data_IF_680513983885
#
_entry.id   IF_680513983885
#
_cell.length_a   1.000
_cell.length_b   1.000
_cell.length_c   1.000
_cell.angle_alpha   90.00
_cell.angle_beta   90.00
_cell.angle_gamma   90.00
#
_symmetry.space_group_name_H-M   'P 1'
#
loop_
_entity.id
_entity.type
_entity.pdbx_description
1 polymer ?
#
# COMPACT_ATOMS: atom_id res chain seq x y z
N UNK A 1 27.23 -2.13 6.04
CA UNK A 1 26.26 -1.45 7.19
C UNK A 1 25.44 -2.39 6.56
N UNK A 2 24.42 -2.40 5.70
CA UNK A 2 22.99 -3.07 6.03
C UNK A 2 22.91 -4.36 6.81
N UNK A 3 23.97 -4.93 6.60
CA UNK A 3 24.14 -7.33 7.42
C UNK A 3 24.53 -6.35 8.71
N UNK A 4 24.93 -5.41 9.33
CA UNK A 4 25.22 -4.76 10.92
C UNK A 4 24.23 -4.43 11.08
N UNK A 5 22.97 -3.43 10.57
CA UNK A 5 21.54 -3.18 11.05
C UNK A 5 20.80 -4.07 11.26
N UNK A 6 20.66 -5.10 10.03
CA UNK A 6 19.83 -6.25 10.59
C UNK A 6 20.49 -7.36 12.11
N UNK A 7 21.42 -7.77 11.94
CA UNK A 7 22.00 -8.00 13.10
C UNK A 7 21.59 -7.84 14.24
N UNK A 8 22.16 -6.20 14.65
CA UNK A 8 22.11 -5.69 15.79
C UNK A 8 20.69 -5.58 16.34
N UNK A 9 19.51 -5.40 15.12
CA UNK A 9 17.87 -5.11 15.57
C UNK A 9 17.36 -6.66 15.63
N UNK A 10 17.26 -7.81 14.93
CA UNK A 10 17.21 -9.09 15.32
C UNK A 10 17.21 -9.22 16.91
N UNK A 11 18.94 -8.61 16.84
CA UNK A 11 19.44 -9.45 18.66
C UNK A 11 19.22 -8.38 19.42
N UNK A 12 18.74 -7.08 19.19
CA UNK A 12 18.18 -6.15 20.38
C UNK A 12 16.32 -6.73 20.79
N UNK A 13 15.88 -7.27 19.69
CA UNK A 13 14.27 -7.53 20.16
C UNK A 13 13.48 -8.83 20.25
N UNK A 14 15.14 -10.01 19.85
CA UNK A 14 14.45 -11.51 19.84
C UNK A 14 16.29 -11.59 20.33
N UNK A 15 16.95 -11.11 21.47
CA UNK A 15 18.44 -11.66 22.04
C UNK A 15 18.22 -13.03 22.89
N UNK A 16 17.21 -13.95 22.82
CA UNK A 16 17.03 -15.30 23.45
C UNK A 16 16.41 -16.17 22.82
N UNK A 17 16.32 -15.90 20.77
CA UNK A 17 15.28 -16.52 20.28
C UNK A 17 14.05 -17.18 20.83
N UNK A 18 13.33 -16.22 20.92
CA UNK A 18 11.93 -16.40 21.52
C UNK A 18 11.02 -15.79 20.40
N UNK A 19 9.92 -16.39 20.14
CA UNK A 19 8.79 -16.07 19.13
C UNK A 19 8.11 -14.94 19.10
N UNK A 20 9.14 -13.90 19.00
CA UNK A 20 8.26 -12.50 19.53
C UNK A 20 8.58 -11.70 18.38
N UNK A 21 8.92 -12.04 16.99
CA UNK A 21 9.58 -11.20 15.81
C UNK A 21 8.62 -12.22 14.56
N UNK A 22 7.99 -11.55 14.34
CA UNK A 22 7.18 -12.34 12.69
C UNK A 22 8.09 -11.46 11.68
N UNK A 23 7.95 -12.59 10.38
CA UNK A 23 8.23 -11.92 9.15
C UNK A 23 7.92 -10.28 8.93
N UNK A 24 6.58 -9.87 9.27
CA UNK A 24 6.21 -8.58 9.32
C UNK A 24 6.47 -7.17 10.37
N UNK A 25 6.64 -7.59 11.61
CA UNK A 25 7.38 -6.91 12.70
C UNK A 25 8.64 -6.67 12.02
N UNK A 26 9.78 -7.60 11.94
CA UNK A 26 10.81 -7.17 11.45
C UNK A 26 11.22 -6.09 10.25
N UNK A 27 9.92 -6.35 9.08
CA UNK A 27 10.05 -5.43 7.86
C UNK A 27 9.52 -4.21 8.61
N UNK A 28 8.57 -3.80 9.10
CA UNK A 28 8.03 -2.81 9.86
C UNK A 28 9.38 -2.21 10.43
N UNK A 29 9.86 -2.70 11.75
CA UNK A 29 10.86 -2.31 12.45
C UNK A 29 11.93 -1.54 11.26
N UNK A 30 12.85 -2.53 10.36
CA UNK A 30 13.91 -2.48 9.44
C UNK A 30 13.65 -0.93 8.37
N UNK A 31 12.04 -0.88 8.10
CA UNK A 31 11.56 0.44 7.48
C UNK A 31 11.76 1.94 8.58
N UNK A 32 11.29 1.53 10.02
CA UNK A 32 11.27 2.82 11.09
C UNK A 32 13.41 2.94 11.41
N UNK A 33 13.71 1.97 11.31
CA UNK A 33 15.35 2.47 11.49
C UNK A 33 15.78 2.73 10.10
N UNK A 34 15.64 2.49 8.87
CA UNK A 34 16.57 3.10 7.87
C UNK A 34 15.36 4.43 7.79
N UNK A 35 14.61 4.92 7.79
CA UNK A 35 13.99 6.25 7.86
C UNK A 35 14.66 6.89 8.52
N UNK A 36 14.58 6.60 9.67
CA UNK A 36 15.51 7.26 11.42
C UNK A 36 16.77 7.37 11.21
N UNK A 37 17.59 6.70 10.36
CA UNK A 37 18.77 6.80 10.03
C UNK A 37 19.43 7.96 8.58
N UNK A 38 18.45 7.37 7.97
CA UNK A 38 18.80 8.79 6.57
C UNK A 38 18.39 9.94 7.11
N UNK A 39 17.37 10.27 7.82
CA UNK A 39 17.43 11.69 8.68
C UNK A 39 18.42 12.20 9.42
N UNK A 40 19.54 11.51 9.88
CA UNK A 40 20.44 11.13 10.66
C UNK A 40 21.52 11.62 9.39
N UNK A 41 21.45 11.68 8.28
CA UNK A 41 22.65 10.91 7.19
C UNK A 41 23.41 9.57 6.99
N UNK A 42 22.80 8.73 7.78
CA UNK A 42 22.89 7.34 7.16
C UNK A 42 22.34 6.48 6.22
N UNK A 43 23.03 6.08 5.44
CA UNK A 43 21.84 5.13 4.34
C UNK A 43 22.72 3.79 4.26
N UNK A 44 21.58 2.64 4.85
CA UNK A 44 22.06 1.49 5.25
C UNK A 44 21.98 0.70 3.97
N UNK A 45 21.39 1.33 2.68
CA UNK A 45 21.15 0.62 1.67
C UNK A 45 20.01 -0.37 1.67
N UNK A 46 18.99 -0.12 2.66
CA UNK A 46 18.02 -1.27 2.56
C UNK A 46 17.11 -1.21 1.46
N UNK A 47 17.16 -2.21 0.33
CA UNK A 47 16.27 -2.72 -0.74
C UNK A 47 14.97 -2.45 -0.21
N UNK A 48 13.79 -2.14 -0.78
CA UNK A 48 12.73 -2.00 -0.36
C UNK A 48 11.67 -0.95 -1.35
N UNK A 49 10.43 -1.24 -0.89
CA UNK A 49 9.25 -0.71 -1.62
C UNK A 49 7.86 -0.56 -0.98
N UNK A 50 7.44 1.10 -1.84
CA UNK A 50 6.45 1.16 -1.24
C UNK A 50 4.86 0.07 -1.52
N UNK A 51 4.24 -0.56 -1.18
CA UNK A 51 2.97 -1.71 -0.86
C UNK A 51 1.81 -1.33 -0.60
N UNK A 52 0.56 -2.33 -0.63
CA UNK A 52 -0.41 -1.83 -0.39
C UNK A 52 -0.59 -1.15 1.59
N UNK A 53 0.38 -1.88 2.13
CA UNK A 53 0.42 -1.52 3.39
C UNK A 53 1.18 -1.17 4.32
N UNK A 54 1.85 -0.02 3.21
CA UNK A 54 3.37 0.94 3.37
C UNK A 54 4.53 -0.16 2.91
N UNK A 55 5.76 0.77 3.33
CA UNK A 55 7.17 0.08 2.59
C UNK A 55 7.06 -1.50 3.37
N UNK A 56 8.13 -2.53 2.57
CA UNK A 56 7.90 -3.05 2.34
C UNK A 56 9.39 -3.77 1.81
N UNK A 57 9.91 -4.99 2.26
CA UNK A 57 11.63 -5.64 1.97
C UNK A 57 11.54 -6.80 1.59
N UNK A 58 11.48 -7.54 0.36
CA UNK A 58 11.25 -8.63 0.19
C UNK A 58 12.55 -9.02 0.79
N UNK A 59 11.99 -10.95 1.10
CA UNK A 59 13.31 -11.66 1.95
C UNK A 59 15.00 -11.63 0.49
N UNK A 60 14.34 -12.07 -0.39
CA UNK A 60 14.91 -12.78 -1.44
C UNK A 60 15.71 -11.48 -2.35
N UNK A 61 15.45 -9.98 -1.41
CA UNK A 61 16.08 -9.04 -1.99
C UNK A 61 17.29 -8.96 -0.84
N UNK A 62 16.95 -8.84 0.32
CA UNK A 62 18.14 -9.06 1.43
C UNK A 62 19.02 -10.28 1.34
N UNK A 63 18.62 -11.71 0.84
CA UNK A 63 19.61 -12.55 0.08
C UNK A 63 20.46 -12.29 -0.51
N UNK A 64 20.10 -11.58 -1.41
CA UNK A 64 20.76 -10.92 -2.50
C UNK A 64 21.70 -9.81 -2.17
N UNK A 65 21.50 -8.86 -0.90
CA UNK A 65 22.35 -7.64 -0.65
C UNK A 65 22.98 -8.12 1.05
N UNK A 66 22.71 -9.33 1.79
CA UNK A 66 23.48 -9.73 2.58
C UNK A 66 24.73 -10.66 2.37
N UNK A 67 25.75 -10.45 2.83
CA UNK A 67 26.80 -11.42 3.19
C UNK A 67 26.16 -13.38 3.17
N UNK A 68 25.43 -13.08 3.74
CA UNK A 68 24.43 -14.26 4.45
C UNK A 68 22.93 -14.38 3.75
N UNK A 69 22.42 -15.82 3.06
CA UNK A 69 21.52 -15.81 2.82
C UNK A 69 20.21 -15.50 4.53
N UNK A 70 19.03 -14.61 4.12
CA UNK A 70 18.76 -14.32 5.21
C UNK A 70 18.02 -15.13 5.61
N UNK A 71 16.82 -15.84 4.29
CA UNK A 71 15.94 -16.57 4.79
C UNK A 71 16.48 -17.96 5.40
N UNK A 72 17.37 -18.67 4.44
CA UNK A 72 18.07 -19.60 5.25
C UNK A 72 18.66 -19.55 7.16
N UNK A 73 18.98 -18.49 7.44
CA UNK A 73 20.08 -17.55 8.73
C UNK A 73 18.86 -17.59 9.67
N UNK A 74 17.86 -16.59 9.19
CA UNK A 74 16.98 -15.43 10.12
C UNK A 74 16.07 -16.62 10.09
N UNK A 75 15.47 -16.89 9.41
CA UNK A 75 13.59 -17.59 8.76
C UNK A 75 13.61 -18.89 9.64
N UNK A 76 12.23 -18.75 10.19
CA UNK A 76 12.09 -20.31 10.83
C UNK A 76 10.30 -20.07 10.80
N UNK A 77 9.66 -20.41 9.76
CA UNK A 77 8.51 -20.09 9.53
C UNK A 77 8.36 -18.41 9.17
N UNK A 78 7.14 -18.61 9.93
CA UNK A 78 6.52 -16.76 9.84
C UNK A 78 7.62 -16.10 10.87
N UNK A 79 8.53 -16.33 11.82
CA UNK A 79 9.65 -16.21 12.60
C UNK A 79 10.71 -15.69 12.58
N UNK A 80 11.28 -14.15 12.66
CA UNK A 80 12.62 -14.21 13.12
C UNK A 80 13.71 -14.67 14.03
N UNK A 81 14.56 -15.42 14.08
CA UNK A 81 15.65 -15.47 15.05
C UNK A 81 16.57 -14.91 14.23
N UNK A 82 17.66 -14.51 15.34
CA UNK A 82 19.25 -14.09 15.17
C UNK A 82 19.46 -15.01 14.19
N UNK A 83 21.03 -15.07 13.63
CA UNK A 83 21.46 -15.62 13.00
C UNK A 83 22.22 -16.73 13.65
N UNK A 84 21.91 -18.03 13.18
CA UNK A 84 23.31 -19.16 13.91
C UNK A 84 24.67 -18.40 13.39
N UNK A 85 24.64 -17.90 12.28
CA UNK A 85 26.45 -17.46 12.03
C UNK A 85 26.40 -16.56 12.22
N UNK A 86 28.01 -16.10 13.23
CA UNK A 86 28.01 -14.70 13.65
C UNK A 86 29.16 -14.15 12.69
N UNK A 87 29.14 -13.15 11.99
CA UNK A 87 29.31 -12.49 10.93
C UNK A 87 30.42 -11.55 11.84
N UNK A 88 31.49 -11.40 11.51
CA UNK A 88 32.76 -10.15 11.90
C UNK A 88 32.65 -9.15 11.21
N UNK A 89 31.94 -8.24 11.26
CA UNK A 89 31.32 -6.38 10.92
C UNK A 89 32.74 -5.52 11.23
N UNK A 90 33.93 -5.90 12.46
CA UNK A 90 34.96 -5.11 12.29
C UNK A 90 35.87 -4.66 11.06
N UNK A 91 35.66 -3.33 10.77
CA UNK A 91 36.64 -2.35 9.83
C UNK A 91 35.55 -2.12 8.89
N UNK A 92 34.14 -3.09 8.97
CA UNK A 92 33.35 -3.08 7.49
C UNK A 92 32.13 -1.79 7.57
N UNK A 93 32.06 -1.13 9.07
CA UNK A 93 31.15 -0.66 9.39
C UNK A 93 32.06 0.53 9.94
N UNK A 94 31.88 2.20 9.88
CA UNK A 94 32.62 3.66 10.62
C UNK A 94 32.03 3.37 12.28
N UNK A 95 33.15 3.69 12.70
CA UNK A 95 32.86 3.72 14.48
C UNK A 95 31.25 4.68 14.29
N UNK A 96 31.34 5.86 14.16
CA UNK A 96 30.05 6.77 13.95
C UNK A 96 28.95 6.22 13.39
N UNK A 97 28.94 5.25 12.34
CA UNK A 97 27.70 4.78 12.00
C UNK A 97 27.62 3.91 12.99
N UNK A 98 28.36 3.21 13.51
CA UNK A 98 27.75 1.61 14.65
C UNK A 98 27.08 2.87 15.66
N UNK A 99 27.12 3.42 15.91
CA UNK A 99 27.13 3.88 17.18
C UNK A 99 25.63 4.77 17.15
N UNK A 100 25.53 5.47 16.00
CA UNK A 100 24.40 6.19 15.39
C UNK A 100 22.89 5.32 15.21
N UNK A 101 23.51 3.75 14.36
CA UNK A 101 22.58 2.61 14.26
C UNK A 101 22.20 2.34 15.56
N UNK A 102 23.16 1.84 16.95
CA UNK A 102 22.58 1.12 17.94
C UNK A 102 21.74 1.90 18.33
N UNK A 103 22.48 3.61 18.52
CA UNK A 103 21.43 4.21 19.35
C UNK A 103 19.78 4.52 18.78
N UNK A 104 19.94 4.25 17.61
CA UNK A 104 18.32 4.17 17.00
C UNK A 104 17.72 3.00 16.87
N UNK A 105 18.60 1.97 17.16
CA UNK A 105 17.88 0.67 17.70
C UNK A 105 17.30 0.59 19.31
N UNK A 106 18.20 1.93 19.82
CA UNK A 106 17.67 1.40 21.10
C UNK A 106 16.56 2.22 21.37
N UNK A 107 16.36 3.41 20.54
CA UNK A 107 15.04 4.17 20.50
C UNK A 107 14.21 3.43 20.13
N UNK A 108 14.02 2.76 19.12
CA UNK A 108 13.30 1.45 18.71
C UNK A 108 12.68 0.65 19.46
N UNK A 109 13.95 -0.01 20.15
CA UNK A 109 13.58 -1.04 21.35
C UNK A 109 12.71 0.13 22.90
N UNK A 110 13.15 0.78 23.10
CA UNK A 110 12.64 1.08 24.12
C UNK A 110 10.88 1.79 23.75
N UNK A 111 10.71 1.96 22.43
CA UNK A 111 9.85 2.73 21.91
C UNK A 111 8.61 1.48 21.77
N UNK A 112 9.12 0.00 21.71
CA UNK A 112 8.16 -1.18 21.16
C UNK A 112 8.65 -2.54 21.42
N UNK A 113 9.39 -2.82 21.89
CA UNK A 113 10.39 -4.04 22.67
C UNK A 113 9.67 -4.96 23.90
N UNK A 114 9.19 -5.77 23.76
CA UNK A 114 8.09 -6.63 24.42
C UNK A 114 7.15 -5.87 24.78
N UNK A 115 6.50 -4.98 24.41
CA UNK A 115 5.16 -4.47 24.47
C UNK A 115 3.83 -5.00 23.67
N UNK A 116 2.81 -5.62 24.48
CA UNK A 116 1.67 -5.96 23.79
C UNK A 116 0.97 -4.95 22.71
N UNK A 117 1.04 -5.50 21.37
CA UNK A 117 0.33 -5.13 20.24
C UNK A 117 1.70 -4.10 19.23
N UNK A 118 2.30 -4.33 19.88
CA UNK A 118 3.58 -3.34 18.78
C UNK A 118 3.96 -3.40 17.76
N UNK A 119 3.38 -4.84 16.96
CA UNK A 119 3.50 -4.80 15.39
C UNK A 119 2.33 -3.89 15.49
N UNK A 120 1.25 -3.37 15.44
CA UNK A 120 0.40 -2.71 14.88
C UNK A 120 0.78 -1.51 14.97
N UNK A 121 0.73 -0.91 16.58
CA UNK A 121 1.92 0.68 16.28
C UNK A 121 3.22 1.06 15.39
N UNK A 122 4.32 -0.53 15.35
CA UNK A 122 5.01 0.03 14.40
C UNK A 122 4.39 -0.22 12.66
N UNK A 123 3.63 -0.79 12.33
CA UNK A 123 2.83 -0.80 11.06
C UNK A 123 2.17 0.78 11.09
N UNK A 124 1.43 1.34 11.81
CA UNK A 124 0.60 2.51 11.70
C UNK A 124 2.09 3.24 11.48
N UNK A 125 3.36 3.21 12.45
CA UNK A 125 3.73 4.61 12.74
C UNK A 125 5.06 4.39 11.36
N UNK A 126 5.20 2.88 10.71
CA UNK A 126 5.98 3.11 9.65
C UNK A 126 5.22 3.37 8.18
N UNK A 127 3.85 3.18 8.28
CA UNK A 127 3.11 3.57 7.48
C UNK A 127 2.75 5.42 7.23
N UNK A 128 2.77 5.91 7.91
CA UNK A 128 2.67 7.19 8.50
C UNK A 128 3.62 8.32 8.05
N UNK A 129 4.79 7.57 8.66
CA UNK A 129 6.61 8.10 8.29
C UNK A 129 6.80 7.95 6.65
N UNK A 130 6.07 7.11 5.63
CA UNK A 130 6.25 6.58 4.48
C UNK A 130 5.41 6.70 3.84
N UNK A 131 4.02 7.28 3.68
CA UNK A 131 3.10 7.11 3.25
C UNK A 131 3.89 8.31 2.29
N UNK A 132 3.51 8.44 0.31
CA UNK A 132 4.05 8.88 -0.50
C UNK A 132 3.46 9.76 -0.97
N UNK A 133 2.16 9.76 -0.39
CA UNK A 133 1.00 10.29 -0.80
C UNK A 133 -0.59 10.56 -0.01
N UNK A 134 -1.06 11.69 0.00
CA UNK A 134 -1.85 11.83 1.46
C UNK A 134 -2.97 10.57 0.83
N UNK A 135 -3.51 10.25 -0.56
CA UNK A 135 -4.33 9.26 -1.20
C UNK A 135 -4.00 7.90 -0.10
N UNK A 136 -2.73 7.71 0.16
CA UNK A 136 -2.83 6.07 0.18
C UNK A 136 -3.38 6.28 1.90
N UNK A 137 -2.84 7.57 2.53
CA UNK A 137 -3.96 7.35 4.06
C UNK A 137 -5.20 7.35 4.20
N UNK A 138 -5.58 8.11 3.08
CA UNK A 138 -7.20 8.00 3.11
C UNK A 138 -7.61 6.85 2.34
N UNK A 139 -7.30 6.58 1.84
CA UNK A 139 -7.23 4.94 1.09
C UNK A 139 -7.51 3.88 2.64
N UNK A 140 -6.37 3.81 3.62
CA UNK A 140 -6.89 3.09 4.62
C UNK A 140 -7.97 3.55 5.25
N UNK A 141 -8.48 4.54 5.66
CA UNK A 141 -9.52 5.44 6.25
C UNK A 141 -10.71 4.65 5.43
N UNK A 142 -10.89 4.65 4.12
CA UNK A 142 -11.55 4.20 3.32
C UNK A 142 -12.20 2.25 3.49
N UNK A 143 -10.68 1.87 3.52
CA UNK A 143 -10.56 0.51 3.76
C UNK A 143 -11.27 0.14 5.37
N UNK A 144 -11.07 0.79 6.27
CA UNK A 144 -11.41 0.83 7.55
C UNK A 144 -13.25 0.79 7.61
N UNK A 145 -13.42 2.09 6.42
CA UNK A 145 -15.16 2.38 6.65
C UNK A 145 -15.93 1.19 5.87
N UNK A 146 -15.34 0.23 4.77
CA UNK A 146 -15.93 -0.68 3.70
C UNK A 146 -15.49 -1.88 4.29
N UNK A 147 -14.42 -2.28 5.49
CA UNK A 147 -14.45 -3.91 6.21
C UNK A 147 -15.52 -4.08 6.88
N UNK A 148 -16.81 -3.05 7.38
CA UNK A 148 -17.17 -3.08 8.34
C UNK A 148 -18.40 -4.27 8.30
N UNK A 149 -18.11 -5.26 9.20
CA UNK A 149 -19.17 -6.19 8.74
C UNK A 149 -20.31 -6.32 8.95
N UNK A 150 -21.41 -5.38 8.61
CA UNK A 150 -22.52 -5.11 8.45
C UNK A 150 -23.62 -5.98 8.16
N UNK A 151 -24.86 -5.60 8.14
CA UNK A 151 -25.94 -7.02 7.37
C UNK A 151 -26.42 -6.24 6.07
N UNK A 152 -26.44 -4.66 6.21
CA UNK A 152 -27.33 -3.25 5.58
C UNK A 152 -26.43 -2.46 5.87
N UNK A 153 -26.62 -2.16 4.72
CA UNK A 153 -25.85 -0.56 4.67
C UNK A 153 -26.59 0.13 4.86
N UNK A 154 -26.40 1.11 6.10
CA UNK A 154 -27.62 2.38 7.02
C UNK A 154 -26.97 3.83 5.65
N UNK A 155 -28.33 4.79 5.66
CA UNK A 155 -27.78 5.72 5.25
C UNK A 155 -26.02 6.40 5.61
N UNK A 156 -26.75 6.47 6.72
CA UNK A 156 -25.13 7.33 7.55
C UNK A 156 -23.76 6.35 6.84
N UNK A 157 -23.78 5.53 6.80
CA UNK A 157 -22.92 4.43 6.40
C UNK A 157 -22.11 4.72 4.70
N UNK A 158 -23.52 5.28 4.07
CA UNK A 158 -23.46 5.52 2.86
C UNK A 158 -22.61 6.68 2.69
N UNK A 159 -23.12 7.14 3.39
CA UNK A 159 -22.58 9.09 3.63
C UNK A 159 -21.26 9.34 4.25
N UNK A 160 -20.32 8.35 4.93
CA UNK A 160 -19.59 8.08 5.21
C UNK A 160 -18.50 7.37 4.23
N UNK A 161 -18.94 6.64 3.18
CA UNK A 161 -18.36 6.23 2.09
C UNK A 161 -18.41 7.05 0.98
N UNK A 162 -19.45 7.96 0.99
CA UNK A 162 -19.27 9.03 0.15
C UNK A 162 -18.62 10.06 -0.09
N UNK A 163 -18.59 10.43 1.84
CA UNK A 163 -17.54 11.71 2.14
C UNK A 163 -15.64 10.96 1.86
N UNK A 164 -15.54 9.92 1.95
CA UNK A 164 -14.63 9.52 1.85
C UNK A 164 -14.37 9.40 0.43
N UNK A 165 -14.68 9.04 -0.47
CA UNK A 165 -15.14 8.76 -2.15
C UNK A 165 -14.43 10.64 -2.65
N UNK A 166 -15.35 11.54 -2.01
CA UNK A 166 -15.06 13.10 -2.28
C UNK A 166 -13.21 13.38 -1.98
N UNK A 167 -13.24 12.93 -1.24
CA UNK A 167 -11.66 12.93 -0.28
C UNK A 167 -10.87 12.47 -1.44
N UNK A 168 -11.12 11.39 -1.60
CA UNK A 168 -10.15 10.58 -2.73
C UNK A 168 -9.70 11.02 -3.82
N UNK A 169 -11.00 11.11 -4.16
CA UNK A 169 -11.14 11.93 -5.24
C UNK A 169 -10.22 13.50 -5.51
N UNK A 170 -10.30 14.16 -4.64
CA UNK A 170 -9.71 15.26 -4.43
C UNK A 170 -8.02 15.39 -4.45
N UNK A 171 -7.98 14.03 -3.54
CA UNK A 171 -6.26 13.92 -3.33
C UNK A 171 -5.78 12.85 -4.33
N UNK A 172 -6.29 12.54 -5.44
CA UNK A 172 -5.93 11.64 -5.70
C UNK A 172 -4.34 12.14 -7.07
N UNK A 173 -3.17 11.62 -6.62
CA UNK A 173 -2.04 12.20 -7.46
C UNK A 173 -1.94 12.11 -8.65
N UNK A 174 -2.64 12.52 -9.64
CA UNK A 174 -3.14 12.78 -11.05
C UNK A 174 -1.71 12.94 -12.23
N UNK A 175 -0.99 14.15 -11.67
CA UNK A 175 -0.01 14.29 -12.25
C UNK A 175 1.00 13.43 -12.27
N UNK A 176 1.54 12.44 -11.16
CA UNK A 176 2.00 11.52 -10.81
C UNK A 176 1.98 9.89 -11.94
N UNK A 177 0.66 9.77 -11.74
CA UNK A 177 -0.43 8.55 -12.07
C UNK A 177 -1.20 9.28 -13.11
N UNK A 178 -0.55 9.75 -14.72
CA UNK A 178 -2.12 9.99 -15.54
C UNK A 178 -2.79 8.78 -15.95
N UNK A 179 -1.94 7.35 -15.98
CA UNK A 179 -2.02 6.33 -16.74
C UNK A 179 -3.29 5.75 -15.71
N UNK A 180 -3.29 6.15 -14.83
CA UNK A 180 -4.52 5.24 -14.10
C UNK A 180 -5.77 5.61 -13.29
N UNK A 181 -5.10 7.03 -14.30
CA UNK A 181 -6.76 8.07 -13.92
C UNK A 181 -8.02 8.26 -14.31
N UNK A 182 -8.27 6.81 -15.56
CA UNK A 182 -9.29 6.78 -16.06
C UNK A 182 -9.97 5.76 -14.67
N UNK A 183 -8.89 4.69 -15.13
CA UNK A 183 -9.55 3.61 -13.86
C UNK A 183 -10.14 4.25 -12.65
N UNK A 184 -9.49 5.25 -11.61
CA UNK A 184 -9.60 5.69 -10.63
C UNK A 184 -11.01 6.87 -10.61
N UNK A 185 -11.30 7.17 -11.64
CA UNK A 185 -13.09 7.69 -11.86
C UNK A 185 -13.80 6.48 -11.96
N UNK A 186 -13.47 5.84 -13.13
CA UNK A 186 -14.50 4.56 -13.38
C UNK A 186 -14.76 3.89 -12.02
N UNK A 187 -14.00 3.71 -11.28
CA UNK A 187 -14.27 3.09 -9.55
C UNK A 187 -14.81 4.00 -8.61
N UNK A 188 -14.74 5.43 -8.58
CA UNK A 188 -15.06 6.22 -7.66
C UNK A 188 -16.80 6.48 -8.65
N UNK A 189 -17.03 6.53 -9.44
CA UNK A 189 -18.18 6.80 -9.98
C UNK A 189 -19.42 5.50 -10.40
N UNK A 190 -18.42 4.54 -10.45
CA UNK A 190 -18.97 2.96 -10.03
C UNK A 190 -19.48 2.38 -9.19
N UNK A 191 -18.32 2.92 -7.94
CA UNK A 191 -18.89 2.64 -6.38
C UNK A 191 -20.19 3.71 -5.80
N UNK A 192 -20.14 5.07 -6.61
CA UNK A 192 -21.45 5.89 -6.13
C UNK A 192 -22.65 5.35 -7.21
N UNK A 193 -22.90 4.42 -7.97
CA UNK A 193 -23.60 4.10 -9.13
C UNK A 193 -23.99 2.47 -8.20
N UNK A 194 -23.13 1.87 -7.51
CA UNK A 194 -23.26 0.93 -6.65
C UNK A 194 -23.87 1.39 -5.55
N UNK A 195 -23.91 2.25 -4.54
CA UNK A 195 -24.34 2.99 -3.31
C UNK A 195 -25.98 3.25 -3.85
N UNK A 196 -25.82 3.88 -4.74
CA UNK A 196 -27.65 4.63 -4.93
C UNK A 196 -28.24 3.76 -5.16
N UNK A 197 -27.96 2.80 -6.89
CA UNK A 197 -29.25 1.64 -7.01
C UNK A 197 -28.97 -0.06 -6.87
N UNK A 198 -27.60 -0.60 -6.05
CA UNK A 198 -27.63 -1.77 -6.01
C UNK A 198 -28.37 -2.10 -4.33
N UNK A 199 -29.26 -3.44 -4.38
CA UNK A 199 -29.64 -3.92 -3.41
C UNK A 199 -28.80 -3.77 -1.90
N UNK A 200 -29.57 -3.24 -0.77
CA UNK A 200 -28.40 -3.12 0.34
C UNK A 200 -27.90 -4.94 0.41
N UNK A 201 -28.32 -5.56 0.54
CA UNK A 201 -27.67 -6.90 0.96
C UNK A 201 -26.59 -7.47 0.26
N UNK A 202 -26.18 -7.23 -0.88
CA UNK A 202 -25.21 -6.79 -1.89
C UNK A 202 -24.42 -5.24 -2.01
N UNK A 203 -24.97 -5.03 -1.99
CA UNK A 203 -24.38 -3.55 -1.57
C UNK A 203 -22.65 -3.34 -1.47
N UNK A 204 -22.69 -3.73 -0.31
CA UNK A 204 -21.60 -3.18 0.42
C UNK A 204 -20.21 -4.82 -0.19
N UNK A 205 -20.80 -5.84 -0.37
CA UNK A 205 -20.26 -6.65 -1.30
C UNK A 205 -19.35 -6.24 -2.41
N UNK A 206 -20.46 -5.85 -3.22
CA UNK A 206 -19.61 -4.89 -4.44
C UNK A 206 -18.75 -3.61 -3.72
N UNK A 207 -19.00 -2.37 -3.49
CA UNK A 207 -17.78 -1.90 -2.94
C UNK A 207 -16.62 -2.15 -3.03
N UNK A 208 -16.75 -3.25 -1.78
CA UNK A 208 -15.56 -4.17 -1.28
C UNK A 208 -14.90 -4.39 -3.10
N UNK A 209 -15.55 -5.20 -3.54
CA UNK A 209 -14.99 -5.56 -4.80
C UNK A 209 -14.66 -4.53 -5.47
N UNK A 210 -15.05 -3.64 -5.83
CA UNK A 210 -14.56 -2.15 -6.46
C UNK A 210 -13.30 -1.64 -5.94
N UNK A 211 -13.37 -1.58 -4.47
CA UNK A 211 -12.42 -1.27 -3.66
C UNK A 211 -10.86 -2.09 -3.76
N UNK A 212 -11.48 -3.69 -4.27
CA UNK A 212 -10.28 -4.24 -4.03
C UNK A 212 -9.67 -4.65 -5.21
N UNK A 213 -10.48 -4.08 -6.35
CA UNK A 213 -9.83 -4.24 -7.59
C UNK A 213 -8.80 -2.70 -8.18
N UNK A 214 -9.58 -1.84 -8.02
CA UNK A 214 -8.53 -0.55 -7.43
C UNK A 214 -7.33 -0.37 -6.95
N UNK A 215 -7.38 -0.97 -5.74
CA UNK A 215 -6.57 -0.84 -4.18
C UNK A 215 -5.24 -2.37 -4.39
N UNK A 216 -5.78 -3.07 -5.33
CA UNK A 216 -4.44 -3.79 -5.71
C UNK A 216 -3.69 -3.16 -6.83
N UNK A 217 -3.89 -2.33 -7.67
CA UNK A 217 -3.34 -1.77 -9.28
C UNK A 217 -2.66 0.07 -8.66
N UNK A 218 -3.31 0.87 -7.93
CA UNK A 218 -3.03 1.53 -8.04
C UNK A 218 -1.51 1.36 -6.39
N UNK A 219 -1.41 0.59 -5.48
CA UNK A 219 0.11 0.19 -5.08
C UNK A 219 1.46 -0.30 -6.33
N UNK A 220 0.68 -0.91 -7.13
CA UNK A 220 1.89 -1.29 -7.89
C UNK A 220 2.57 0.00 -8.56
N UNK A 221 1.61 0.67 -8.72
CA UNK A 221 2.26 1.93 -9.71
C UNK A 221 3.16 2.44 -8.52
N UNK A 222 2.44 2.91 -7.91
CA UNK A 222 3.61 3.73 -6.82
C UNK A 222 4.49 3.19 -5.68
N UNK A 223 4.65 1.76 -6.13
CA UNK A 223 5.52 0.84 -5.67
C UNK A 223 6.53 0.77 -7.08
N UNK A 224 6.77 1.10 -8.29
CA UNK A 224 7.21 1.68 -9.03
C UNK A 224 8.13 2.90 -9.04
N UNK A 225 7.53 3.69 -8.82
CA UNK A 225 8.25 5.31 -8.39
C UNK A 225 8.79 5.37 -6.82
N UNK A 226 8.11 4.85 -6.01
CA UNK A 226 8.35 4.47 -4.80
C UNK A 226 9.58 3.58 -4.11
N UNK A 227 10.41 2.97 -4.29
CA UNK A 227 11.24 2.27 -4.21
C UNK A 227 12.79 2.88 -4.28
N UNK A 228 13.56 1.93 -3.62
CA UNK A 228 14.57 2.22 -2.94
C UNK A 228 15.81 0.60 -2.89
N UNK A 229 17.18 1.07 -3.67
CA UNK A 229 17.92 -0.29 -3.55
C UNK A 229 17.65 -1.10 -4.09
N UNK A 230 16.38 -1.06 -5.29
CA UNK A 230 16.00 -2.20 -6.24
C UNK A 230 16.94 -2.47 -7.27
N UNK A 231 17.43 -3.63 -7.74
CA UNK A 231 17.75 -3.64 -8.59
C UNK A 231 17.04 -3.54 -10.32
N UNK A 232 17.79 -2.66 -11.27
CA UNK A 232 16.64 -2.34 -12.00
C UNK A 232 16.24 -3.53 -12.79
N UNK A 233 16.59 -4.76 -13.19
CA UNK A 233 15.94 -6.07 -13.88
C UNK A 233 14.28 -6.09 -13.05
N UNK A 234 14.61 -6.01 -11.60
CA UNK A 234 13.05 -6.08 -11.09
C UNK A 234 11.87 -5.02 -11.16
N UNK A 235 12.26 -3.97 -11.28
CA UNK A 235 11.86 -3.00 -11.67
C UNK A 235 11.05 -2.65 -13.13
N UNK A 236 11.77 -2.94 -14.17
CA UNK A 236 11.36 -3.73 -15.17
C UNK A 236 10.43 -4.37 -15.16
N UNK A 237 10.49 -5.68 -14.70
CA UNK A 237 9.68 -6.69 -14.44
C UNK A 237 7.99 -6.45 -14.17
N UNK A 238 8.42 -5.32 -13.03
CA UNK A 238 7.14 -4.33 -12.58
C UNK A 238 6.22 -3.76 -13.28
N UNK A 239 6.64 -3.13 -14.41
CA UNK A 239 6.63 -1.98 -15.04
C UNK A 239 6.03 -3.02 -16.32
N UNK A 240 5.99 -3.99 -16.73
CA UNK A 240 5.87 -5.06 -17.94
C UNK A 240 4.49 -5.70 -17.01
N UNK A 241 4.45 -6.29 -16.03
CA UNK A 241 3.18 -7.09 -15.34
C UNK A 241 2.06 -5.55 -15.25
N UNK A 242 2.44 -4.54 -14.38
CA UNK A 242 1.61 -3.59 -14.21
C UNK A 242 0.93 -3.02 -15.57
N UNK A 243 1.46 -2.44 -16.10
CA UNK A 243 0.92 -2.64 -18.05
C UNK A 243 -0.01 -3.44 -18.21
N UNK A 244 -0.10 -4.95 -17.95
CA UNK A 244 -0.86 -6.14 -18.72
C UNK A 244 -2.02 -5.98 -17.65
N UNK A 245 -2.03 -5.49 -16.28
CA UNK A 245 -3.33 -5.32 -15.49
C UNK A 245 -4.32 -4.66 -15.42
N UNK A 246 -4.00 -3.62 -16.31
CA UNK A 246 -4.48 -1.81 -16.49
C UNK A 246 -6.06 -2.73 -16.60
N UNK A 247 -6.13 -2.89 -18.49
CA UNK A 247 -7.08 -3.42 -19.00
C UNK A 247 -7.86 -4.24 -18.53
N UNK A 248 -7.50 -5.15 -17.59
CA UNK A 248 -8.42 -6.15 -16.79
C UNK A 248 -9.19 -5.54 -15.50
N UNK A 249 -8.61 -4.22 -15.43
CA UNK A 249 -9.59 -3.42 -14.29
C UNK A 249 -10.36 -3.03 -14.68
N UNK A 250 -10.13 -1.91 -15.67
CA UNK A 250 -11.23 -1.39 -16.31
C UNK A 250 -12.18 -2.08 -16.75
N UNK A 251 -12.04 -3.04 -17.33
CA UNK A 251 -13.17 -3.92 -18.14
C UNK A 251 -13.84 -4.73 -16.91
N UNK A 252 -12.74 -5.11 -15.66
CA UNK A 252 -13.78 -5.62 -14.48
C UNK A 252 -14.83 -4.82 -13.69
N UNK A 253 -14.33 -3.20 -13.86
CA UNK A 253 -15.42 -2.29 -13.40
C UNK A 253 -16.37 -1.92 -13.89
N UNK A 254 -16.19 -1.74 -15.09
CA UNK A 254 -17.07 -1.71 -16.12
C UNK A 254 -18.11 -3.05 -16.18
N UNK A 255 -17.82 -4.18 -16.50
CA UNK A 255 -18.86 -5.09 -15.94
C UNK A 255 -19.47 -5.20 -15.12
N UNK A 256 -19.14 -4.58 -13.61
CA UNK A 256 -19.91 -4.90 -12.66
C UNK A 256 -20.95 -3.59 -12.75
N UNK A 257 -19.98 -2.19 -12.92
CA UNK A 257 -21.40 -1.00 -13.36
C UNK A 257 -21.82 -1.61 -14.44
N UNK A 258 -21.97 -2.20 -15.49
CA UNK A 258 -23.09 -2.59 -16.67
C UNK A 258 -24.04 -3.42 -15.75
N UNK A 259 -24.02 -4.16 -15.03
CA UNK A 259 -24.47 -5.42 -14.36
C UNK A 259 -25.61 -4.71 -12.83
N UNK A 260 -25.01 -3.52 -12.85
CA UNK A 260 -25.99 -3.32 -11.56
C UNK A 260 -26.91 -1.77 -12.48
N UNK A 261 -26.30 -1.63 -13.56
CA UNK A 261 -27.33 -0.67 -14.02
C UNK A 261 -28.63 -1.25 -15.11
N UNK A 262 -28.11 -2.64 -15.87
CA UNK A 262 -29.09 -3.27 -16.49
C UNK A 262 -30.26 -4.25 -15.37
N UNK A 263 -29.40 -4.46 -14.35
CA UNK A 263 -30.39 -5.36 -13.52
C UNK A 263 -31.25 -4.06 -11.92
N UNK A 264 -30.89 -3.58 -11.64
CA UNK A 264 -31.38 -2.35 -10.88
C UNK A 264 -31.54 -1.05 -11.33
N UNK A 265 -31.14 -0.55 -12.34
CA UNK A 265 -31.27 0.88 -12.54
C UNK A 265 -32.96 0.34 -13.53
N UNK A 266 -33.88 1.66 -13.01
CA UNK A 266 -34.86 1.98 -14.06
C UNK A 266 -34.94 3.23 -14.53
N UNK A 267 -34.66 3.52 -15.87
CA UNK A 267 -34.72 4.96 -16.62
C UNK A 267 -35.98 5.61 -16.07
N UNK A 268 -36.12 6.85 -15.50
CA UNK A 268 -37.29 7.50 -15.14
C UNK A 268 -37.61 7.77 -16.88
N UNK A 269 -38.59 8.39 -17.18
CA UNK A 269 -39.10 8.80 -18.75
C UNK A 269 -38.86 10.28 -18.47
N UNK A 270 -38.55 10.74 -17.37
CA UNK A 270 -38.43 12.42 -17.07
C UNK A 270 -36.71 12.84 -17.23
N UNK A 271 -36.04 11.50 -17.26
CA UNK A 271 -34.77 11.59 -17.65
C UNK A 271 -34.17 11.21 -19.10
N UNK A 272 -35.07 10.65 -19.83
CA UNK A 272 -34.56 10.03 -21.41
C UNK A 272 -34.29 11.09 -22.46
N UNK A 273 -34.98 12.17 -22.19
CA UNK A 273 -34.53 14.10 -23.36
C UNK A 273 -33.28 14.88 -22.12
N UNK A 274 -33.53 14.33 -21.20
CA UNK A 274 -31.83 14.94 -20.38
C UNK A 274 -30.90 14.37 -20.68
N UNK A 275 -30.80 13.42 -21.04
CA UNK A 275 -29.39 12.31 -20.59
C UNK A 275 -29.46 12.47 -22.89
N UNK A 276 -30.13 12.24 -23.18
CA UNK A 276 -30.00 12.90 -25.06
C UNK A 276 -29.42 13.88 -25.18
N UNK A 277 -30.15 14.94 -24.57
CA UNK A 277 -29.42 16.32 -24.21
C UNK A 277 -28.31 16.58 -24.14
N UNK A 278 -27.58 15.58 -22.93
CA UNK A 278 -26.58 15.68 -22.51
C UNK A 278 -25.15 14.92 -23.31
N UNK A 279 -26.09 13.94 -23.99
CA UNK A 279 -24.80 13.13 -25.11
C UNK A 279 -24.56 13.82 -25.82
N UNK A 280 -26.15 14.56 -26.78
CA UNK A 280 -25.83 15.80 -27.94
C UNK A 280 -24.94 16.77 -27.63
N UNK A 281 -24.56 17.40 -26.32
CA UNK A 281 -23.97 18.17 -26.05
C UNK A 281 -22.35 17.57 -26.28
N UNK A 282 -22.51 16.75 -25.49
CA UNK A 282 -20.91 15.87 -25.71
C UNK A 282 -20.40 15.67 -26.91
N UNK A 283 -20.98 15.28 -27.66
CA UNK A 283 -20.69 14.98 -28.94
C UNK A 283 -20.77 16.38 -30.00
N UNK A 284 -21.61 17.39 -29.48
CA UNK A 284 -21.47 18.50 -30.39
C UNK A 284 -20.36 19.23 -29.31
N UNK A 285 -19.63 18.88 -28.62
CA UNK A 285 -18.05 19.63 -28.09
C UNK A 285 -17.38 20.48 -29.94
N UNK A 286 -17.12 21.50 -30.06
CA UNK A 286 -16.49 21.88 -31.15
C UNK A 286 -15.24 21.23 -31.21
N UNK A 287 -14.30 20.86 -31.85
CA UNK A 287 -13.02 20.55 -32.23
C UNK A 287 -12.48 21.66 -31.94
N UNK A 288 -12.22 22.69 -31.05
CA UNK A 288 -11.35 24.15 -30.93
C UNK A 288 -9.87 23.30 -30.50
N UNK A 289 -9.24 22.91 -31.12
CA UNK A 289 -8.57 23.38 -32.27
C UNK A 289 -7.29 23.11 -31.85
N UNK A 290 -6.46 22.58 -32.79
CA UNK A 290 -4.64 21.83 -32.56
C UNK A 290 -3.54 23.51 -32.00
#
# INVERSE_FOLDING_TARGET
MLGYAVDRLIKAFNPYRKEVMNRYHFCKLMNLLDSRLQKQGVDIKLPGYWYKYGFYTEERLLDQVLPYPFSENCILGELIYPPTITVDFSGKVAVREQDIILKTISILHDQYGFKEGYGDLAKKESYDINSPYKFNTLFQEYLLITNKNVSHVTESLKDDITIKLDELLSEFPIDSFPEIASIHFDWDDTTRVVLDYAPDVIKLNLVRQLRDIFWEIYPKRVRIDCNQNIPEHVIRQWKSAYKGELNDAEETIENIRNKVLDTYYTPSEDNKEFVKYLMQDIYNIPNSGV
#
